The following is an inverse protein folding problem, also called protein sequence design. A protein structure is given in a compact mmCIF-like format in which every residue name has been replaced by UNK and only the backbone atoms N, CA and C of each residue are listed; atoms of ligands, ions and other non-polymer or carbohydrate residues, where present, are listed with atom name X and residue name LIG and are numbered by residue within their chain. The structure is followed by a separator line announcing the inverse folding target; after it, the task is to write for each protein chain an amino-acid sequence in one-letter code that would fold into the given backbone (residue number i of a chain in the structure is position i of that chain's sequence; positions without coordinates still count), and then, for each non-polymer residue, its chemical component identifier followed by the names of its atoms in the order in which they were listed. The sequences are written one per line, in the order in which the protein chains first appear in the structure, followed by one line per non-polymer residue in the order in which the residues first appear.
data_IF_452923922703
#
_entry.id   IF_452923922703
#
_cell.length_a   1.000
_cell.length_b   1.000
_cell.length_c   1.000
_cell.angle_alpha   90.00
_cell.angle_beta   90.00
_cell.angle_gamma   90.00
#
_symmetry.space_group_name_H-M   'P 1'
#
loop_
_entity.id
_entity.type
_entity.pdbx_description
1 polymer ?
#
# COMPACT_ATOMS: atom_id res chain seq x y z
N UNK A 1 -2.76 -14.84 6.85
CA UNK A 1 -3.40 -13.23 7.10
C UNK A 1 -2.39 -12.81 6.91
N UNK A 2 -1.85 -11.67 6.02
CA UNK A 2 -1.07 -10.14 6.18
C UNK A 2 -1.37 -9.15 7.23
N UNK A 3 -1.12 -8.49 7.38
CA UNK A 3 -1.52 -7.25 7.80
C UNK A 3 -0.63 -5.95 7.47
N UNK A 4 -1.28 -5.26 6.31
CA UNK A 4 -0.18 -3.84 6.53
C UNK A 4 -0.95 -2.90 5.91
N UNK A 5 -0.80 -1.85 6.38
CA UNK A 5 -0.91 -0.54 5.59
C UNK A 5 -0.82 -0.43 3.84
N UNK A 6 -1.10 0.29 2.71
CA UNK A 6 -0.54 0.02 1.63
C UNK A 6 0.49 1.45 1.49
N UNK A 7 -0.10 2.70 0.74
CA UNK A 7 1.14 3.59 0.64
C UNK A 7 1.16 4.79 2.53
N UNK A 8 2.17 5.09 2.63
CA UNK A 8 2.04 6.14 3.25
C UNK A 8 2.81 7.09 2.68
N UNK A 9 1.68 8.21 2.14
CA UNK A 9 1.99 9.55 1.13
C UNK A 9 1.98 10.87 1.68
N UNK A 10 2.50 11.29 1.09
CA UNK A 10 2.32 12.95 1.54
C UNK A 10 3.51 13.37 2.32
N UNK A 11 3.68 14.97 2.70
CA UNK A 11 5.03 15.84 2.57
C UNK A 11 5.22 16.23 3.95
N UNK A 12 3.72 15.71 4.46
CA UNK A 12 3.81 16.47 5.87
C UNK A 12 3.76 14.96 7.34
N UNK A 13 4.59 15.62 8.48
CA UNK A 13 4.60 14.33 9.68
C UNK A 13 4.94 12.96 9.21
N UNK A 14 5.87 12.83 7.97
CA UNK A 14 6.33 11.25 7.63
C UNK A 14 8.24 11.33 8.11
N UNK A 15 8.50 12.51 9.14
CA UNK A 15 10.11 12.81 9.30
C UNK A 15 10.32 13.91 8.74
N UNK A 16 11.58 13.87 8.49
CA UNK A 16 12.41 14.98 7.48
C UNK A 16 12.16 14.47 5.97
N UNK A 17 10.96 12.95 5.26
CA UNK A 17 10.72 12.32 4.24
C UNK A 17 9.44 13.71 3.59
N UNK A 18 9.92 13.63 2.42
CA UNK A 18 8.43 14.08 1.24
C UNK A 18 8.48 12.83 0.49
N UNK A 19 7.33 12.05 0.74
CA UNK A 19 6.37 10.85 0.25
C UNK A 19 6.20 11.58 -0.72
N UNK A 20 5.15 13.05 -0.85
CA UNK A 20 4.53 13.49 -2.44
C UNK A 20 4.78 13.39 -3.59
N UNK A 21 4.94 12.15 -4.07
CA UNK A 21 5.78 11.96 -5.50
C UNK A 21 4.88 12.97 -6.44
N UNK A 22 3.53 12.62 -6.32
CA UNK A 22 2.92 13.32 -7.67
C UNK A 22 2.51 14.79 -6.55
N UNK A 23 2.44 15.24 -5.51
CA UNK A 23 2.69 16.31 -5.23
C UNK A 23 0.93 16.27 -3.88
N UNK A 24 0.79 17.46 -3.04
CA UNK A 24 -0.55 17.07 -1.83
C UNK A 24 -1.68 17.85 -2.35
N UNK A 25 -1.89 18.08 -3.27
CA UNK A 25 -2.88 18.93 -4.11
C UNK A 25 -4.30 17.59 -4.58
N UNK A 26 -5.27 17.79 -5.07
CA UNK A 26 -6.42 16.87 -5.61
C UNK A 26 -6.16 15.93 -6.73
N UNK A 27 -5.02 16.71 -7.55
CA UNK A 27 -4.67 15.90 -8.82
C UNK A 27 -3.69 14.88 -8.44
N UNK A 28 -2.27 15.09 -7.47
CA UNK A 28 -1.37 14.56 -7.01
C UNK A 28 -1.90 13.51 -6.20
N UNK A 29 -3.46 13.28 -5.25
CA UNK A 29 -3.84 12.30 -4.69
C UNK A 29 -4.28 11.52 -5.64
N UNK A 30 -5.26 11.94 -6.58
CA UNK A 30 -5.92 11.06 -7.42
C UNK A 30 -4.47 10.12 -8.46
N UNK A 31 -3.35 10.85 -8.64
CA UNK A 31 -2.26 10.15 -9.22
C UNK A 31 -1.88 8.92 -8.37
N UNK A 32 -1.47 9.64 -7.19
CA UNK A 32 -1.10 8.54 -6.19
C UNK A 32 -2.08 7.44 -5.90
N UNK A 33 -3.08 7.65 -6.06
CA UNK A 33 -4.24 6.59 -5.57
C UNK A 33 -4.19 5.67 -6.59
N UNK A 34 -4.11 6.27 -8.32
CA UNK A 34 -4.10 5.55 -9.62
C UNK A 34 -2.72 4.42 -9.63
N UNK A 35 -1.49 4.71 -8.97
CA UNK A 35 -0.23 4.46 -9.48
C UNK A 35 -0.79 3.48 -8.12
N UNK A 36 -1.35 3.33 -6.92
CA UNK A 36 -1.83 2.25 -6.16
C UNK A 36 -2.12 1.25 -6.67
N UNK A 37 -3.40 1.54 -7.21
CA UNK A 37 -4.36 0.79 -8.08
C UNK A 37 -3.28 -0.36 -9.89
N UNK A 38 -2.69 0.30 -9.91
CA UNK A 38 -1.45 0.07 -10.77
C UNK A 38 -0.61 -0.97 -10.47
N UNK A 39 -0.27 -0.88 -9.04
CA UNK A 39 0.55 -1.59 -8.25
C UNK A 39 -0.25 -2.86 -7.94
N UNK A 40 -1.43 -3.05 -7.55
CA UNK A 40 -2.39 -3.72 -7.13
C UNK A 40 -2.78 -4.97 -7.95
N UNK A 41 -2.86 -3.80 -9.25
CA UNK A 41 -3.86 -4.56 -10.53
C UNK A 41 -2.93 -5.28 -11.61
N UNK A 42 -1.50 -5.13 -11.28
CA UNK A 42 -0.10 -5.54 -12.09
C UNK A 42 0.72 -6.72 -11.22
N UNK A 43 0.43 -6.55 -9.80
CA UNK A 43 1.23 -7.69 -8.88
C UNK A 43 0.84 -8.44 -7.66
N UNK A 44 -0.70 -7.92 -7.60
CA UNK A 44 -1.74 -8.71 -6.54
C UNK A 44 -3.03 -9.15 -7.11
N UNK A 45 -3.27 -9.00 -8.17
CA UNK A 45 -4.70 -9.12 -8.56
C UNK A 45 -4.69 -10.38 -9.70
N UNK A 46 -5.30 -11.08 -9.85
CA UNK A 46 -5.36 -12.41 -10.72
C UNK A 46 -4.67 -13.20 -10.36
N UNK A 47 -4.21 -14.17 -11.57
CA UNK A 47 -3.27 -15.09 -11.47
C UNK A 47 -1.98 -14.57 -11.03
N UNK A 48 -0.95 -14.78 -10.03
CA UNK A 48 0.12 -13.81 -9.68
C UNK A 48 0.80 -15.50 -9.71
N UNK A 49 2.31 -15.03 -10.04
CA UNK A 49 3.62 -15.63 -9.35
C UNK A 49 4.57 -15.06 -9.43
N UNK A 50 5.62 -15.93 -9.10
CA UNK A 50 7.30 -15.36 -8.93
C UNK A 50 7.45 -14.00 -9.51
N UNK A 51 6.92 -13.98 -10.75
CA UNK A 51 7.23 -12.86 -11.41
C UNK A 51 6.80 -11.59 -10.82
N UNK A 52 5.13 -11.72 -10.83
CA UNK A 52 4.30 -10.70 -9.58
C UNK A 52 4.52 -9.94 -8.87
N UNK A 53 4.96 -11.09 -7.72
CA UNK A 53 6.01 -10.59 -6.66
C UNK A 53 7.26 -9.97 -6.25
N UNK A 54 8.06 -10.22 -7.25
CA UNK A 54 9.23 -9.87 -7.62
C UNK A 54 8.81 -8.37 -7.93
N UNK A 55 7.94 -7.96 -9.48
CA UNK A 55 7.60 -6.51 -9.94
C UNK A 55 6.81 -5.90 -8.68
N UNK A 56 5.94 -6.21 -7.33
CA UNK A 56 5.43 -5.74 -6.12
C UNK A 56 6.77 -5.04 -5.76
N UNK A 57 7.94 -5.80 -5.38
CA UNK A 57 9.51 -5.37 -4.52
C UNK A 57 10.00 -4.57 -5.55
N UNK A 58 10.00 -3.92 -7.18
CA UNK A 58 10.42 -3.60 -8.17
C UNK A 58 9.79 -2.07 -7.84
N UNK A 59 8.16 -1.90 -7.60
CA UNK A 59 7.57 -1.09 -7.30
C UNK A 59 7.70 -0.36 -5.53
N UNK A 60 8.35 -0.64 -4.72
CA UNK A 60 8.21 -0.86 -3.44
C UNK A 60 9.60 -0.12 -2.67
N UNK A 61 10.99 -1.42 -3.29
CA UNK A 61 12.17 -1.03 -2.61
C UNK A 61 12.90 -0.12 -4.20
N UNK A 62 13.62 0.03 -3.46
CA UNK A 62 14.78 0.99 -3.99
C UNK A 62 15.67 0.28 -5.11
N UNK A 63 16.12 0.26 -6.04
CA UNK A 63 16.93 -0.83 -7.15
C UNK A 63 18.51 -1.37 -6.58
N UNK A 64 18.72 -0.49 -5.74
CA UNK A 64 20.36 -0.43 -5.45
C UNK A 64 20.35 -0.10 -4.19
N UNK A 65 19.48 -0.05 -3.06
CA UNK A 65 19.32 0.17 -1.19
C UNK A 65 18.28 -0.39 -0.77
N UNK A 66 17.95 -1.38 -0.66
CA UNK A 66 16.99 -2.31 -0.15
C UNK A 66 16.21 -1.33 0.88
N UNK A 67 17.33 -0.78 1.95
CA UNK A 67 16.86 0.07 3.09
C UNK A 67 15.74 0.81 2.94
N UNK A 68 15.71 1.70 1.14
CA UNK A 68 15.25 2.62 1.08
C UNK A 68 14.10 2.26 0.22
N UNK A 69 12.34 3.41 0.09
CA UNK A 69 11.65 3.05 -0.21
C UNK A 69 11.67 3.83 -1.44
N UNK A 70 11.27 3.28 -2.28
CA UNK A 70 10.81 3.55 -3.74
C UNK A 70 9.41 4.10 -3.53
N UNK A 71 8.55 3.34 -3.28
CA UNK A 71 7.21 3.71 -2.72
C UNK A 71 6.88 2.88 -1.60
N UNK A 72 5.83 4.27 -0.36
CA UNK A 72 6.17 3.60 1.14
C UNK A 72 4.67 2.90 1.38
N UNK A 73 5.13 1.75 0.94
CA UNK A 73 4.26 0.41 1.26
C UNK A 73 4.69 -0.05 2.05
N UNK A 74 4.23 -0.07 3.88
CA UNK A 74 4.38 -0.91 4.57
C UNK A 74 4.95 -2.46 4.98
N UNK A 75 4.19 -3.12 3.99
CA UNK A 75 4.59 -4.38 3.95
C UNK A 75 5.35 -4.77 2.29
N UNK A 76 6.27 -4.06 2.20
CA UNK A 76 7.35 -4.08 0.72
C UNK A 76 7.85 -5.64 1.01
N UNK A 77 8.36 -6.22 2.24
CA UNK A 77 8.81 -7.85 2.31
C UNK A 77 7.56 -8.51 3.31
N UNK A 78 7.14 -8.23 3.94
CA UNK A 78 6.09 -9.25 4.64
C UNK A 78 4.49 -9.72 3.29
N UNK A 79 4.49 -8.78 2.18
CA UNK A 79 3.60 -9.13 1.47
C UNK A 79 4.46 -10.41 0.61
N UNK A 80 5.23 -10.10 -0.47
CA UNK A 80 6.51 -10.72 -0.89
C UNK A 80 6.23 -12.53 -0.52
N UNK A 81 7.02 -12.18 0.96
CA UNK A 81 7.14 -13.54 1.60
C UNK A 81 5.74 -14.15 1.53
N UNK A 82 4.74 -13.49 2.05
CA UNK A 82 3.74 -14.45 2.21
C UNK A 82 2.89 -14.99 0.82
N UNK A 83 3.38 -14.12 0.15
CA UNK A 83 2.83 -14.62 -1.69
C UNK A 83 4.10 -15.75 -2.03
N UNK A 84 4.95 -15.93 -1.65
CA UNK A 84 6.26 -16.75 -1.92
C UNK A 84 5.84 -18.15 -1.27
N UNK A 85 5.41 -17.71 -0.25
CA UNK A 85 5.07 -18.59 1.30
C UNK A 85 3.60 -19.60 0.46
N UNK A 86 2.77 -18.40 -0.02
CA UNK A 86 1.32 -19.62 -0.12
C UNK A 86 1.76 -20.18 -1.68
N UNK A 87 2.47 -19.26 -2.45
CA UNK A 87 2.52 -20.59 -4.04
C UNK A 87 3.18 -21.54 -3.98
N UNK A 88 4.69 -21.31 -3.05
CA UNK A 88 5.49 -22.82 -3.20
C UNK A 88 4.51 -23.91 -2.46
N UNK A 89 4.15 -23.66 -1.79
CA UNK A 89 3.46 -24.55 -0.64
C UNK A 89 1.77 -24.95 -0.64
N UNK A 90 1.41 -24.15 -2.65
CA UNK A 90 0.09 -24.78 -3.00
C UNK A 90 0.48 -25.68 -4.22
N UNK A 91 -0.29 -26.83 -3.91
CA UNK A 91 0.18 -28.40 -5.00
C UNK A 91 -0.58 -27.80 -6.29
N UNK A 92 -1.40 -27.25 -6.15
CA UNK A 92 -2.02 -26.64 -7.65
C UNK A 92 -1.24 -25.41 -8.27
N UNK A 93 0.08 -25.40 -7.41
CA UNK A 93 0.57 -24.43 -8.59
C UNK A 93 0.14 -23.15 -9.07
N UNK A 94 -1.15 -22.41 -8.59
CA UNK A 94 -1.54 -21.37 -9.12
C UNK A 94 -2.37 -20.82 -7.90
N UNK A 95 -1.93 -19.49 -7.27
CA UNK A 95 -2.83 -18.30 -6.86
C UNK A 95 -3.60 -17.21 -7.55
N UNK A 96 -4.57 -17.09 -6.83
CA UNK A 96 -5.56 -16.34 -7.23
C UNK A 96 -5.48 -15.25 -6.39
N UNK A 97 -5.31 -13.93 -6.76
CA UNK A 97 -6.00 -12.78 -5.94
C UNK A 97 -7.23 -12.42 -6.63
N UNK A 98 -7.96 -11.77 -5.28
CA UNK A 98 -9.10 -11.50 -5.66
C UNK A 98 -8.80 -9.73 -4.67
N UNK A 99 -9.41 -8.54 -5.65
CA UNK A 99 -8.99 -7.53 -5.15
C UNK A 99 -10.44 -7.58 -4.35
N UNK A 100 -10.62 -6.93 -3.59
CA UNK A 100 -11.90 -6.60 -2.62
C UNK A 100 -12.22 -5.20 -2.12
N UNK A 101 -11.23 -4.37 -1.95
CA UNK A 101 -11.41 -3.24 -1.93
C UNK A 101 -10.04 -2.65 -1.65
N UNK A 102 -10.22 -1.00 -1.99
CA UNK A 102 -8.78 -0.19 -1.99
C UNK A 102 -9.46 1.01 -1.00
N UNK A 103 -9.31 1.96 0.17
CA UNK A 103 -9.66 2.99 0.74
C UNK A 103 -8.50 3.65 1.28
N UNK A 104 -8.60 5.36 1.78
CA UNK A 104 -7.41 5.70 2.20
C UNK A 104 -8.38 6.12 3.43
N UNK A 105 -7.25 7.05 4.37
CA UNK A 105 -7.89 7.88 5.47
C UNK A 105 -8.44 9.33 5.23
N UNK A 106 -8.04 9.98 4.07
CA UNK A 106 -8.60 10.81 3.22
C UNK A 106 -9.90 11.01 2.22
N UNK A 107 -10.28 9.58 2.16
CA UNK A 107 -11.64 9.28 1.72
C UNK A 107 -12.57 8.41 2.65
N UNK A 108 -12.22 8.47 3.61
CA UNK A 108 -12.93 7.88 4.49
C UNK A 108 -13.33 9.24 5.57
N UNK A 109 -14.55 9.29 6.45
CA UNK A 109 -15.06 10.55 7.24
C UNK A 109 -14.67 10.54 9.04
N UNK A 110 -13.95 11.20 9.03
CA UNK A 110 -13.78 10.98 10.50
C UNK A 110 -15.07 11.22 11.27
N UNK A 111 -14.75 10.30 12.83
CA UNK A 111 -15.52 10.04 13.47
C UNK A 111 -15.24 11.60 14.43
N UNK A 112 -16.60 12.57 14.97
CA UNK A 112 -16.19 13.70 15.63
C UNK A 112 -16.47 13.26 16.92
N UNK A 113 -14.92 12.70 17.35
CA UNK A 113 -15.29 12.29 18.79
C UNK A 113 -13.98 13.42 19.47
N UNK A 114 -14.08 14.51 19.65
CA UNK A 114 -12.93 15.89 19.88
C UNK A 114 -13.28 15.83 21.62
N UNK A 115 -14.37 15.12 22.12
CA UNK A 115 -14.29 15.53 23.59
C UNK A 115 -13.77 14.33 24.55
N UNK A 116 -13.07 13.51 23.46
CA UNK A 116 -12.51 12.52 24.67
C UNK A 116 -10.82 12.44 24.82
N UNK A 117 -10.44 13.98 24.41
CA UNK A 117 -8.90 14.70 24.99
C UNK A 117 -8.14 13.48 24.36
N UNK A 118 -7.92 12.24 23.27
CA UNK A 118 -6.76 11.62 23.17
C UNK A 118 -6.40 11.85 21.64
N UNK A 119 -6.35 12.98 21.61
CA UNK A 119 -5.56 13.65 20.28
C UNK A 119 -6.55 12.97 19.27
N UNK A 120 -5.29 13.25 18.00
CA UNK A 120 -6.19 12.65 16.77
C UNK A 120 -4.61 11.81 16.40
N UNK A 121 -5.50 10.74 15.96
CA UNK A 121 -4.49 9.39 16.16
C UNK A 121 -4.35 8.95 14.31
N UNK A 122 -4.75 9.52 13.47
CA UNK A 122 -4.96 9.42 12.07
C UNK A 122 -5.15 10.76 11.48
N UNK A 123 -3.93 11.11 11.16
CA UNK A 123 -4.02 12.71 10.28
C UNK A 123 -4.58 12.18 8.70
N UNK A 124 -5.51 13.16 8.58
CA UNK A 124 -6.21 12.50 7.08
C UNK A 124 -5.85 13.91 6.11
N UNK A 125 -4.54 14.58 5.57
CA UNK A 125 -4.80 15.88 4.81
C UNK A 125 -3.89 15.50 3.90
N UNK A 126 -4.70 16.03 2.36
CA UNK A 126 -4.01 16.21 1.55
C UNK A 126 -2.52 15.74 1.33
N UNK A 127 -1.90 16.40 2.50
CA UNK A 127 -0.45 16.07 2.88
C UNK A 127 0.38 15.23 3.62
N UNK A 128 -0.91 14.41 3.97
CA UNK A 128 -0.43 13.23 4.84
C UNK A 128 -1.87 12.55 5.06
N UNK A 129 -1.55 10.96 4.30
CA UNK A 129 -2.32 9.64 4.07
C UNK A 129 -1.93 8.48 4.12
N UNK A 130 -2.82 7.64 4.38
CA UNK A 130 -2.50 6.44 4.59
C UNK A 130 -3.99 5.27 3.61
N UNK A 131 -3.06 4.83 2.93
CA UNK A 131 -3.43 3.78 2.00
C UNK A 131 -4.24 2.40 2.68
N UNK A 132 -5.47 1.84 2.26
CA UNK A 132 -5.91 0.88 2.86
C UNK A 132 -6.11 -0.01 1.60
N UNK A 133 -5.27 -1.67 1.31
CA UNK A 133 -5.68 -2.32 0.34
C UNK A 133 -6.02 -3.48 0.83
N UNK A 134 -7.61 -4.16 0.15
CA UNK A 134 -7.81 -5.67 0.82
C UNK A 134 -7.71 -6.27 -0.42
N UNK A 135 -7.39 -7.80 -0.15
CA UNK A 135 -7.12 -8.92 -1.13
C UNK A 135 -7.44 -10.09 -0.28
N UNK A 136 -8.18 -10.99 -0.80
CA UNK A 136 -8.41 -12.76 -0.79
C UNK A 136 -7.82 -13.14 -1.90
N UNK A 137 -6.47 -14.44 -1.30
CA UNK A 137 -6.02 -15.32 -2.47
C UNK A 137 -6.77 -17.19 -1.76
N UNK A 138 -6.77 -17.51 -3.15
CA UNK A 138 -7.41 -18.81 -3.53
C UNK A 138 -6.73 -19.79 -4.25
#
# INVERSE_FOLDING_TARGET
MVTTDAVHYGNEDWGENDYARYGCDNEGNERARAYEHEIIHNCLEGEVDPANFRLFSEYTLDDYDHNKYKWTWCGRYCVPVALYTAYYLNDTGKLNGEFIGYSTSITSDHLPVKDLGMGTTAIATDCHWVGYAALAYR
#
